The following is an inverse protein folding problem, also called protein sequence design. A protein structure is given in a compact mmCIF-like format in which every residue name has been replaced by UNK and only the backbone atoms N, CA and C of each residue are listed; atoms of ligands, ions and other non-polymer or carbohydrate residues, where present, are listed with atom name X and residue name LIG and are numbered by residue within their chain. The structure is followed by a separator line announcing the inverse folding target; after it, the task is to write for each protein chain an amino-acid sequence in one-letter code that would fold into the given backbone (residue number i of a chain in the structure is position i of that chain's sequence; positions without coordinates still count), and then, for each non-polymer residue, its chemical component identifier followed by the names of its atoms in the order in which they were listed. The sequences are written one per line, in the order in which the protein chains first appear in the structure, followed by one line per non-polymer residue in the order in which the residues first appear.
data_IF_812886798957
#
_entry.id   IF_812886798957
#
_cell.length_a   1.000
_cell.length_b   1.000
_cell.length_c   1.000
_cell.angle_alpha   90.00
_cell.angle_beta   90.00
_cell.angle_gamma   90.00
#
_symmetry.space_group_name_H-M   'P 1'
#
loop_
_entity.id
_entity.type
_entity.pdbx_description
1 polymer ?
#
# COMPACT_ATOMS: atom_id res chain seq x y z
N UNK A 1 6.59 -18.21 -25.87
CA UNK A 1 7.85 -18.93 -24.92
C UNK A 1 9.21 -18.56 -25.58
N UNK A 2 9.88 -17.90 -24.98
CA UNK A 2 11.23 -17.95 -25.53
C UNK A 2 12.15 -19.32 -25.33
N UNK A 3 12.53 -19.67 -26.54
CA UNK A 3 13.34 -21.07 -26.95
C UNK A 3 14.81 -21.20 -26.49
N UNK A 4 15.39 -20.28 -26.19
CA UNK A 4 16.60 -19.68 -26.08
C UNK A 4 17.52 -20.36 -24.51
N UNK A 5 18.50 -20.58 -24.17
CA UNK A 5 19.22 -20.25 -23.33
C UNK A 5 19.70 -18.76 -22.78
N UNK A 6 18.70 -18.81 -21.80
CA UNK A 6 18.83 -17.34 -21.09
C UNK A 6 19.99 -17.05 -20.51
N UNK A 7 21.03 -17.68 -19.94
CA UNK A 7 22.78 -17.75 -19.56
C UNK A 7 23.07 -18.54 -20.07
N UNK A 8 24.53 -18.21 -20.30
CA UNK A 8 25.48 -18.81 -20.82
C UNK A 8 26.07 -19.92 -20.13
N UNK A 9 26.46 -21.08 -20.53
CA UNK A 9 27.48 -21.85 -19.49
C UNK A 9 27.90 -21.37 -18.32
N UNK A 10 28.95 -20.60 -19.04
CA UNK A 10 29.93 -19.72 -18.25
C UNK A 10 29.09 -18.88 -16.87
N UNK A 11 28.01 -18.52 -16.93
CA UNK A 11 27.52 -17.37 -16.33
C UNK A 11 26.84 -18.60 -15.28
N UNK A 12 26.30 -20.00 -15.97
CA UNK A 12 25.41 -21.03 -14.97
C UNK A 12 26.86 -21.45 -14.00
N UNK A 13 28.16 -21.69 -14.47
CA UNK A 13 28.70 -22.40 -13.50
C UNK A 13 29.24 -21.19 -12.29
N UNK A 14 29.26 -19.88 -12.75
CA UNK A 14 29.82 -19.09 -12.12
C UNK A 14 28.61 -19.00 -10.73
N UNK A 15 27.24 -18.90 -10.81
CA UNK A 15 26.38 -18.54 -10.49
C UNK A 15 25.73 -19.87 -9.24
N UNK A 16 26.47 -21.10 -9.85
CA UNK A 16 26.44 -22.53 -8.73
C UNK A 16 27.69 -22.00 -7.50
N UNK A 17 28.89 -21.66 -8.00
CA UNK A 17 29.91 -21.40 -7.68
C UNK A 17 30.00 -20.72 -6.18
N UNK A 18 29.15 -19.42 -6.58
CA UNK A 18 28.99 -18.41 -5.54
C UNK A 18 28.06 -18.84 -4.87
N UNK A 19 27.19 -18.87 -5.12
CA UNK A 19 25.81 -19.55 -4.32
C UNK A 19 26.23 -20.63 -3.44
N UNK A 20 27.40 -21.38 -3.85
CA UNK A 20 27.27 -23.01 -3.06
C UNK A 20 25.93 -23.54 -3.16
N UNK A 21 25.85 -23.79 -4.24
CA UNK A 21 24.04 -24.10 -4.39
C UNK A 21 22.79 -24.49 -3.40
N UNK A 22 23.00 -22.95 -2.80
CA UNK A 22 21.70 -22.58 -1.77
C UNK A 22 20.94 -21.97 -2.68
N UNK A 23 19.41 -22.91 -2.89
CA UNK A 23 18.75 -22.10 -3.67
C UNK A 23 17.91 -20.96 -3.60
N UNK A 24 17.61 -20.25 -2.19
CA UNK A 24 17.65 -19.09 -1.97
C UNK A 24 18.71 -18.02 -3.14
N UNK A 25 19.80 -18.53 -2.61
CA UNK A 25 20.82 -17.48 -3.23
C UNK A 25 21.16 -17.54 -4.93
N UNK A 26 20.73 -18.58 -5.21
CA UNK A 26 20.98 -18.85 -7.10
C UNK A 26 19.46 -17.61 -7.19
N UNK A 27 18.90 -17.54 -6.58
CA UNK A 27 17.68 -16.67 -7.66
C UNK A 27 17.99 -15.86 -7.32
N UNK A 28 17.90 -14.76 -5.77
CA UNK A 28 18.11 -13.77 -5.75
C UNK A 28 19.60 -13.29 -7.17
N UNK A 29 20.45 -13.98 -7.31
CA UNK A 29 21.62 -13.83 -8.05
C UNK A 29 20.87 -13.63 -9.75
N UNK A 30 20.26 -14.80 -9.85
CA UNK A 30 19.53 -14.99 -11.40
C UNK A 30 18.79 -13.75 -11.30
N UNK A 31 17.99 -13.40 -10.45
CA UNK A 31 16.79 -12.11 -10.68
C UNK A 31 17.73 -10.50 -10.44
N UNK A 32 18.92 -10.77 -10.03
CA UNK A 32 19.51 -9.42 -10.36
C UNK A 32 20.19 -9.56 -11.63
N UNK A 33 20.62 -10.63 -12.05
CA UNK A 33 21.76 -10.66 -13.34
C UNK A 33 20.53 -10.46 -14.63
N UNK A 34 19.36 -10.84 -14.20
CA UNK A 34 18.31 -10.57 -15.57
C UNK A 34 17.94 -8.85 -15.49
N UNK A 35 17.91 -8.53 -14.32
CA UNK A 35 17.49 -6.96 -14.15
C UNK A 35 19.08 -6.08 -14.85
N UNK A 36 20.08 -6.25 -14.50
CA UNK A 36 21.46 -5.84 -15.42
C UNK A 36 21.62 -6.43 -16.92
N UNK A 37 21.00 -7.46 -17.33
CA UNK A 37 20.46 -7.70 -18.62
C UNK A 37 19.68 -6.73 -19.41
N UNK A 38 18.61 -6.90 -18.71
CA UNK A 38 17.66 -5.68 -19.03
C UNK A 38 18.05 -4.49 -19.33
N UNK A 39 18.77 -3.98 -18.48
CA UNK A 39 19.52 -2.54 -18.32
C UNK A 39 20.64 -2.14 -19.62
N UNK A 40 21.34 -3.15 -20.02
CA UNK A 40 22.42 -3.71 -21.12
C UNK A 40 21.46 -4.01 -22.50
N UNK A 41 20.20 -4.08 -22.45
CA UNK A 41 19.30 -4.50 -23.89
C UNK A 41 20.13 -5.83 -24.08
N UNK A 42 20.72 -6.67 -23.78
CA UNK A 42 20.83 -7.87 -23.74
C UNK A 42 19.67 -9.29 -23.46
N UNK A 43 19.56 -9.77 -24.24
CA UNK A 43 18.97 -11.44 -24.11
C UNK A 43 19.14 -12.78 -23.53
N UNK A 44 21.14 -12.38 -23.88
CA UNK A 44 21.55 -13.39 -23.24
C UNK A 44 22.12 -12.84 -21.84
N UNK A 45 22.46 -13.33 -20.97
CA UNK A 45 23.14 -13.39 -19.67
C UNK A 45 24.57 -13.58 -19.75
N UNK A 46 25.15 -13.18 -20.06
CA UNK A 46 27.09 -13.54 -20.22
C UNK A 46 27.43 -13.33 -18.43
N UNK A 47 28.67 -14.48 -18.51
CA UNK A 47 29.55 -14.20 -16.95
C UNK A 47 29.71 -13.24 -16.72
N UNK A 48 29.86 -11.59 -17.54
CA UNK A 48 30.20 -9.96 -16.77
C UNK A 48 29.01 -9.81 -15.94
N UNK A 49 27.60 -9.84 -16.71
CA UNK A 49 26.24 -9.20 -15.68
C UNK A 49 26.81 -9.84 -14.47
N UNK A 50 26.64 -11.56 -14.84
CA UNK A 50 26.05 -12.46 -13.15
C UNK A 50 27.28 -11.71 -12.29
N UNK A 51 28.56 -11.93 -12.42
CA UNK A 51 29.94 -11.51 -11.80
C UNK A 51 29.47 -10.02 -11.16
N UNK A 52 29.04 -8.93 -12.00
CA UNK A 52 28.61 -7.50 -11.43
C UNK A 52 27.29 -8.19 -10.07
N UNK A 53 26.05 -8.69 -10.87
CA UNK A 53 25.29 -9.12 -10.05
C UNK A 53 25.47 -9.80 -8.56
N UNK A 54 26.51 -10.53 -8.96
CA UNK A 54 26.80 -11.34 -7.51
C UNK A 54 27.26 -10.56 -6.40
N UNK A 55 28.67 -9.38 -7.10
CA UNK A 55 29.29 -8.03 -6.09
C UNK A 55 28.06 -7.50 -5.91
N UNK A 56 27.22 -7.11 -6.05
CA UNK A 56 25.68 -6.52 -5.65
C UNK A 56 25.22 -7.37 -4.74
N UNK A 57 24.67 -8.34 -4.71
CA UNK A 57 23.93 -9.37 -3.79
C UNK A 57 25.12 -10.01 -2.88
N UNK A 58 25.82 -10.45 -3.22
CA UNK A 58 27.04 -10.95 -1.84
C UNK A 58 27.84 -9.60 -1.07
N UNK A 59 27.79 -8.48 -1.77
CA UNK A 59 28.52 -7.28 -1.36
C UNK A 59 26.91 -6.70 -0.35
N UNK A 60 26.09 -6.74 -0.68
CA UNK A 60 24.73 -6.04 0.37
C UNK A 60 24.31 -6.55 1.34
N UNK A 61 24.36 -8.15 1.58
CA UNK A 61 24.03 -8.87 2.46
C UNK A 61 23.67 -8.54 3.93
N UNK A 62 25.25 -7.79 3.87
CA UNK A 62 25.50 -6.76 5.48
C UNK A 62 24.48 -6.09 5.61
N UNK A 63 23.47 -5.42 4.66
CA UNK A 63 23.06 -3.91 5.02
C UNK A 63 21.44 -4.02 5.52
N UNK A 64 20.83 -5.95 4.97
CA UNK A 64 19.72 -5.74 4.51
C UNK A 64 19.13 -7.03 5.87
N UNK A 65 20.18 -7.88 5.95
CA UNK A 65 19.71 -8.81 6.80
C UNK A 65 19.80 -8.27 8.41
N UNK A 66 21.28 -7.47 8.34
CA UNK A 66 21.10 -6.64 10.05
C UNK A 66 19.74 -5.81 9.93
N UNK A 67 19.36 -4.67 9.07
CA UNK A 67 18.39 -3.74 9.13
C UNK A 67 16.96 -4.36 9.73
N UNK A 68 16.47 -6.12 9.51
CA UNK A 68 15.24 -6.14 9.86
C UNK A 68 15.41 -6.92 11.77
N UNK A 69 16.78 -6.47 12.17
CA UNK A 69 16.43 -6.83 12.85
C UNK A 69 16.65 -5.41 14.42
N UNK A 70 16.01 -4.38 13.89
CA UNK A 70 16.17 -3.42 14.88
C UNK A 70 15.02 -2.58 15.12
N UNK A 71 13.90 -3.14 15.91
CA UNK A 71 12.56 -2.33 16.47
C UNK A 71 13.34 -0.76 16.37
N UNK A 72 13.08 -0.10 16.08
CA UNK A 72 12.74 1.74 16.21
C UNK A 72 12.62 2.17 14.75
N UNK A 73 11.09 2.42 14.93
CA UNK A 73 10.09 3.12 13.67
C UNK A 73 10.87 4.49 13.69
N UNK A 74 11.41 4.36 12.97
CA UNK A 74 12.08 5.41 12.35
C UNK A 74 11.97 5.60 10.74
N UNK A 75 10.94 6.11 10.29
CA UNK A 75 10.44 6.71 9.61
C UNK A 75 10.65 7.56 8.96
N UNK A 76 12.06 7.71 8.31
CA UNK A 76 12.65 8.63 7.28
C UNK A 76 11.98 8.72 6.09
N UNK A 77 11.08 9.90 5.62
CA UNK A 77 10.29 9.74 4.51
C UNK A 77 10.93 11.29 3.61
N UNK A 78 11.19 10.57 2.70
CA UNK A 78 12.01 11.38 1.85
C UNK A 78 10.96 12.93 1.51
N UNK A 79 10.99 13.57 1.50
CA UNK A 79 10.01 15.01 1.80
C UNK A 79 9.55 15.49 0.92
N UNK A 80 9.91 15.58 -0.68
CA UNK A 80 9.32 15.40 -2.22
C UNK A 80 8.37 15.55 -2.92
N UNK A 81 8.09 13.93 -2.79
CA UNK A 81 7.14 13.60 -3.53
C UNK A 81 5.70 12.68 -2.55
N UNK A 82 6.22 12.48 -0.97
CA UNK A 82 4.98 12.06 -0.46
C UNK A 82 3.91 13.32 0.13
N UNK A 83 4.00 14.36 0.52
CA UNK A 83 3.85 15.57 0.54
C UNK A 83 2.21 15.95 -0.02
N UNK A 84 2.27 15.19 -1.28
CA UNK A 84 1.20 15.31 -2.15
C UNK A 84 -0.14 14.33 -1.72
N UNK A 85 0.64 13.08 -0.97
CA UNK A 85 -0.22 11.79 -0.44
C UNK A 85 -0.51 11.82 1.08
N UNK A 86 0.33 13.01 1.60
CA UNK A 86 0.13 13.60 2.92
C UNK A 86 -1.19 14.26 2.78
N UNK A 87 -0.84 15.33 1.84
CA UNK A 87 -2.12 16.37 1.78
C UNK A 87 -3.46 15.50 1.35
N UNK A 88 -3.61 14.94 0.52
CA UNK A 88 -4.72 14.13 -0.28
C UNK A 88 -5.27 13.02 1.11
N UNK A 89 -4.77 12.40 1.78
CA UNK A 89 -5.42 11.70 3.56
C UNK A 89 -5.39 13.13 3.59
N UNK A 90 -4.96 14.24 4.25
CA UNK A 90 -5.65 15.17 5.10
C UNK A 90 -7.01 15.37 4.93
N UNK A 91 -7.16 15.59 3.30
CA UNK A 91 -8.36 16.20 2.31
C UNK A 91 -9.11 15.08 2.85
N UNK A 92 -9.38 13.58 2.21
CA UNK A 92 -10.14 13.22 2.63
C UNK A 92 -10.06 12.72 4.27
N UNK A 93 -10.01 12.30 4.75
CA UNK A 93 -10.62 12.50 6.14
C UNK A 93 -11.41 13.96 6.56
N UNK A 94 -10.95 14.90 6.03
CA UNK A 94 -11.94 15.76 6.49
C UNK A 94 -12.66 16.06 5.96
N UNK A 95 -12.98 15.68 4.45
CA UNK A 95 -14.34 15.63 3.92
C UNK A 95 -15.20 13.95 4.43
N UNK A 96 -14.34 13.35 5.00
CA UNK A 96 -15.16 12.01 5.61
C UNK A 96 -15.76 12.63 6.60
N UNK A 97 -15.50 13.20 7.80
CA UNK A 97 -15.34 13.88 9.08
C UNK A 97 -16.81 15.22 8.51
N UNK A 98 -16.50 15.97 8.02
CA UNK A 98 -17.58 16.59 7.70
C UNK A 98 -18.83 15.85 6.98
N UNK A 99 -18.46 14.79 6.47
CA UNK A 99 -19.69 14.33 5.78
C UNK A 99 -20.74 13.40 7.01
N UNK A 100 -19.70 12.81 7.94
CA UNK A 100 -20.57 11.93 9.18
C UNK A 100 -20.99 13.30 9.89
N UNK A 101 -20.73 14.41 10.51
CA UNK A 101 -21.57 15.71 10.65
C UNK A 101 -22.54 15.86 9.65
N UNK A 102 -22.70 16.01 8.83
CA UNK A 102 -23.63 16.11 7.75
C UNK A 102 -24.75 14.93 8.29
N UNK A 103 -24.31 13.81 7.89
CA UNK A 103 -24.90 12.88 8.69
C UNK A 103 -26.13 12.66 9.74
N UNK A 104 -24.95 13.01 10.46
CA UNK A 104 -25.73 13.29 11.92
C UNK A 104 -26.59 14.31 12.56
N UNK A 105 -26.81 15.56 11.66
CA UNK A 105 -27.25 16.58 11.60
C UNK A 105 -28.64 16.81 11.30
N UNK A 106 -28.68 15.62 9.79
CA UNK A 106 -29.35 15.21 8.96
C UNK A 106 -30.58 14.97 9.61
N UNK A 107 -30.15 13.95 10.00
CA UNK A 107 -30.90 12.89 10.69
C UNK A 107 -31.68 13.63 12.00
N UNK A 108 -30.96 14.60 12.71
CA UNK A 108 -31.74 15.37 14.02
C UNK A 108 -32.67 15.79 13.50
N UNK A 109 -32.33 16.80 12.07
CA UNK A 109 -33.34 17.98 11.54
C UNK A 109 -34.28 16.89 11.03
N UNK A 110 -34.29 15.92 10.12
CA UNK A 110 -35.75 15.41 9.77
C UNK A 110 -36.39 14.94 11.44
N UNK A 111 -35.69 14.10 12.51
CA UNK A 111 -36.30 13.78 13.45
C UNK A 111 -37.28 14.81 14.34
N UNK A 112 -36.74 15.89 14.07
CA UNK A 112 -37.17 16.98 14.87
C UNK A 112 -38.63 17.64 13.81
N UNK A 113 -38.62 17.83 12.85
CA UNK A 113 -39.55 17.94 12.05
C UNK A 113 -40.21 16.98 11.87
N UNK A 114 -40.42 15.44 11.62
CA UNK A 114 -41.41 14.85 12.11
C UNK A 114 -42.09 14.56 13.37
N UNK A 115 -40.91 14.84 14.69
CA UNK A 115 -41.65 15.05 16.04
C UNK A 115 -42.38 15.80 15.96
N UNK A 116 -42.32 17.32 15.41
CA UNK A 116 -43.23 18.82 15.18
C UNK A 116 -44.78 18.05 14.92
N UNK A 117 -44.73 17.31 13.56
CA UNK A 117 -46.09 16.43 13.05
C UNK A 117 -46.56 16.00 13.25
N UNK A 118 -45.91 15.10 14.50
CA UNK A 118 -46.78 14.48 15.66
C UNK A 118 -47.60 15.42 16.83
N UNK A 119 -46.38 15.92 17.25
CA UNK A 119 -46.72 16.87 18.40
C UNK A 119 -48.10 17.96 17.70
N UNK A 120 -48.40 18.55 16.65
CA UNK A 120 -49.34 18.93 16.31
C UNK A 120 -50.01 17.94 16.14
N UNK A 121 -50.89 17.04 15.84
CA UNK A 121 -51.79 16.03 15.25
C UNK A 121 -52.17 15.60 17.02
N UNK A 122 -51.29 14.96 18.22
CA UNK A 122 -51.56 14.94 19.20
C UNK A 122 -52.27 16.52 20.16
N UNK A 123 -51.46 17.67 20.20
CA UNK A 123 -52.90 18.56 20.03
C UNK A 123 -53.79 19.36 19.92
N UNK A 124 -53.85 18.73 18.15
CA UNK A 124 -55.05 18.37 18.01
C UNK A 124 -56.31 17.44 18.56
N UNK A 125 -55.85 16.41 18.57
CA UNK A 125 -56.84 15.18 19.28
C UNK A 125 -56.91 15.47 20.64
N UNK A 126 -56.03 16.33 21.48
CA UNK A 126 -56.53 16.82 23.14
C UNK A 126 -57.58 17.49 22.92
N UNK A 127 -57.49 18.41 21.94
CA UNK A 127 -58.31 19.41 21.85
C UNK A 127 -59.37 19.16 21.82
N UNK A 128 -59.72 18.51 20.46
CA UNK A 128 -61.31 17.71 20.20
C UNK A 128 -61.91 16.80 20.99
N UNK A 129 -60.91 16.03 21.92
CA UNK A 129 -61.08 15.21 23.30
C UNK A 129 -61.74 16.60 24.23
N UNK A 130 -61.30 17.49 24.31
CA UNK A 130 -62.02 18.15 25.60
C UNK A 130 -63.29 19.19 24.88
N UNK A 131 -63.40 19.23 23.71
CA UNK A 131 -64.79 19.78 23.18
C UNK A 131 -65.89 18.78 22.86
N UNK A 132 -65.32 17.61 23.10
CA UNK A 132 -66.63 16.44 23.10
C UNK A 132 -67.11 15.98 24.08
N UNK A 133 -66.30 16.46 25.29
CA UNK A 133 -66.41 16.20 27.13
C UNK A 133 -67.49 17.26 27.55
N UNK A 134 -67.22 18.13 26.76
CA UNK A 134 -67.99 19.48 27.49
C UNK A 134 -69.52 19.88 26.99
#
# INVERSE_FOLDING_TARGET
GFRGELFSRAALKHIHSESRGVPRLVNVICDRSMLGAYTKDSIEIEYPIVLDACKEVLGRDGSRAAAQRSSSLSINISDSNMAWVARLGILLLLIGLAFVMFSTDFLESVLTIFQQSRGKTMAVMSSLSSMLVG
#
